data_IF_190678564786
#
_entry.id   IF_190678564786
#
_cell.length_a   1.000
_cell.length_b   1.000
_cell.length_c   1.000
_cell.angle_alpha   90.00
_cell.angle_beta   90.00
_cell.angle_gamma   90.00
#
_symmetry.space_group_name_H-M   'P 1'
#
loop_
_entity.id
_entity.type
_entity.pdbx_description
1 polymer ?
#
# COMPACT_ATOMS: atom_id res chain seq x y z
N UNK A 1 -23.57 -5.34 20.68
CA UNK A 1 -23.20 -5.93 19.25
C UNK A 1 -23.71 -4.66 18.41
N UNK A 2 -22.48 -3.99 17.59
CA UNK A 2 -22.75 -3.43 16.44
C UNK A 2 -21.97 -1.96 16.35
N UNK A 3 -20.81 -2.45 15.88
CA UNK A 3 -19.25 -1.28 15.65
C UNK A 3 -18.25 -2.09 14.59
N UNK A 4 -19.05 -2.22 13.57
CA UNK A 4 -18.01 -2.57 12.58
C UNK A 4 -18.81 -1.52 11.18
N UNK A 5 -18.00 -0.63 11.09
CA UNK A 5 -18.03 0.49 10.51
C UNK A 5 -16.71 0.53 9.19
N UNK A 6 -16.61 -0.60 8.18
CA UNK A 6 -15.66 -0.83 7.53
C UNK A 6 -14.80 0.76 6.93
N UNK A 7 -16.05 1.92 6.63
CA UNK A 7 -15.95 3.01 6.31
C UNK A 7 -14.81 3.98 6.97
N UNK A 8 -14.79 3.91 8.35
CA UNK A 8 -14.08 4.48 9.00
C UNK A 8 -12.98 3.42 9.58
N UNK A 9 -12.57 2.19 9.06
CA UNK A 9 -11.61 0.88 9.42
C UNK A 9 -10.09 1.97 8.76
N UNK A 10 -8.58 1.90 9.15
CA UNK A 10 -7.85 1.86 8.80
C UNK A 10 -7.34 1.21 7.74
N UNK A 11 -7.95 0.14 7.71
CA UNK A 11 -8.23 -0.92 6.30
C UNK A 11 -8.74 -0.59 5.05
N UNK A 12 -9.73 0.19 5.14
CA UNK A 12 -10.79 0.65 4.09
C UNK A 12 -10.30 1.49 3.18
N UNK A 13 -9.41 3.07 4.18
CA UNK A 13 -8.61 4.11 3.50
C UNK A 13 -7.37 3.17 2.99
N UNK A 14 -6.75 2.08 3.21
CA UNK A 14 -5.62 1.80 2.62
C UNK A 14 -5.83 1.10 1.07
N UNK A 15 -7.39 0.47 1.66
CA UNK A 15 -7.56 -0.49 0.15
C UNK A 15 -8.54 0.28 -0.85
N UNK A 16 -8.68 1.95 -0.42
CA UNK A 16 -8.73 3.32 -1.31
C UNK A 16 -7.98 3.34 -1.82
N UNK A 17 -6.93 3.69 -1.16
CA UNK A 17 -5.80 4.23 -1.56
C UNK A 17 -5.10 3.43 -3.00
N UNK A 18 -4.98 2.31 -2.43
CA UNK A 18 -4.86 1.08 -3.29
C UNK A 18 -5.30 0.77 -4.40
N UNK A 19 -6.74 1.17 -4.31
CA UNK A 19 -7.57 1.13 -5.59
C UNK A 19 -7.62 1.77 -6.58
N UNK A 20 -7.03 3.15 -6.40
CA UNK A 20 -6.63 4.54 -6.86
C UNK A 20 -5.68 3.88 -7.98
N UNK A 21 -5.81 4.57 -9.41
CA UNK A 21 -4.76 4.25 -10.49
C UNK A 21 -3.82 4.71 -10.30
N UNK A 22 -2.74 5.68 -9.20
CA UNK A 22 -1.70 6.01 -9.08
C UNK A 22 -0.95 4.86 -8.39
N UNK A 23 -1.76 3.14 -7.84
CA UNK A 23 -1.18 2.46 -7.11
C UNK A 23 -0.62 1.01 -8.06
N UNK A 24 -1.32 1.28 -9.30
CA UNK A 24 -1.04 0.55 -10.56
C UNK A 24 0.09 1.08 -11.20
N UNK A 25 0.19 2.35 -11.12
CA UNK A 25 1.40 2.91 -12.36
C UNK A 25 2.99 2.87 -11.43
N UNK A 26 2.78 2.57 -10.26
CA UNK A 26 3.70 2.71 -9.51
C UNK A 26 4.29 0.80 -9.97
N UNK A 27 3.99 0.04 -9.86
CA UNK A 27 4.75 -1.41 -10.19
C UNK A 27 4.71 -1.60 -11.85
N UNK A 28 4.32 -0.21 -13.10
CA UNK A 28 4.68 -0.26 -14.07
C UNK A 28 5.38 0.33 -14.08
N UNK A 29 5.87 1.87 -13.64
CA UNK A 29 7.06 2.28 -13.53
C UNK A 29 8.20 1.57 -12.92
N UNK A 30 8.11 0.62 -12.43
CA UNK A 30 9.54 -0.10 -11.44
C UNK A 30 9.54 -0.67 -12.60
N UNK A 31 9.41 -1.98 -13.33
CA UNK A 31 9.10 -2.37 -14.63
C UNK A 31 10.03 -1.49 -15.78
N UNK A 32 9.23 -0.55 -16.53
CA UNK A 32 9.81 0.32 -16.93
C UNK A 32 10.98 0.74 -16.90
N UNK A 33 11.45 1.47 -15.60
CA UNK A 33 12.54 1.95 -15.40
C UNK A 33 14.01 0.97 -15.10
N UNK A 34 13.42 -0.28 -14.58
CA UNK A 34 14.73 -1.26 -14.43
C UNK A 34 15.01 -1.76 -15.78
N UNK A 35 13.85 -2.21 -16.99
CA UNK A 35 14.17 -2.51 -18.11
C UNK A 35 14.85 -1.23 -18.88
N UNK A 36 14.87 -0.15 -19.04
CA UNK A 36 15.48 1.36 -19.21
C UNK A 36 16.83 1.28 -18.84
N UNK A 37 17.19 1.09 -17.46
CA UNK A 37 18.47 1.11 -16.61
C UNK A 37 19.13 0.16 -16.98
N UNK A 38 18.54 -0.99 -17.61
CA UNK A 38 19.53 -2.73 -18.61
C UNK A 38 19.72 -1.93 -19.75
N UNK A 39 18.82 -1.81 -20.12
CA UNK A 39 19.24 -1.27 -21.54
C UNK A 39 19.64 -0.51 -22.04
N UNK A 40 20.14 1.09 -20.76
CA UNK A 40 21.13 1.78 -21.28
C UNK A 40 22.60 1.30 -20.74
N UNK A 41 22.49 0.83 -20.00
CA UNK A 41 23.40 -0.35 -19.50
C UNK A 41 24.55 -1.30 -20.10
N UNK A 42 23.35 -2.14 -21.15
CA UNK A 42 24.32 -2.59 -22.40
C UNK A 42 24.25 -1.38 -23.56
N UNK A 43 23.64 -0.24 -23.63
CA UNK A 43 24.56 0.41 -24.91
C UNK A 43 25.77 1.31 -24.30
N UNK A 44 25.72 1.48 -22.83
CA UNK A 44 26.70 1.76 -22.28
C UNK A 44 28.34 0.77 -22.73
N UNK A 45 27.78 -0.26 -22.20
CA UNK A 45 29.04 -1.42 -22.51
C UNK A 45 29.35 -2.00 -23.99
N UNK A 46 28.32 -1.73 -24.99
CA UNK A 46 28.68 -2.10 -26.14
C UNK A 46 29.85 -0.72 -26.56
N UNK A 47 29.37 0.33 -26.42
CA UNK A 47 30.03 1.79 -27.13
C UNK A 47 31.28 2.14 -26.42
N UNK A 48 31.48 1.32 -24.87
CA UNK A 48 32.65 1.33 -24.18
C UNK A 48 33.54 0.17 -25.10
N UNK A 49 33.16 -0.95 -24.86
CA UNK A 49 34.47 -2.23 -25.70
C UNK A 49 34.23 -1.94 -26.91
N UNK A 50 33.40 -1.24 -28.16
CA UNK A 50 34.18 -1.06 -29.14
C UNK A 50 34.47 0.24 -29.49
N UNK A 51 34.81 0.87 -28.66
CA UNK A 51 35.31 2.65 -28.75
C UNK A 51 34.27 2.93 -29.31
N UNK A 52 32.94 3.00 -30.09
CA UNK A 52 32.22 3.40 -30.87
C UNK A 52 31.50 4.88 -30.55
N UNK A 53 31.24 5.19 -29.23
CA UNK A 53 31.14 5.89 -28.76
C UNK A 53 32.23 7.00 -27.83
N UNK A 54 31.51 8.46 -28.28
CA UNK A 54 33.16 9.25 -27.72
C UNK A 54 32.26 9.45 -26.43
N UNK A 55 33.61 9.71 -25.18
CA UNK A 55 33.77 9.88 -23.87
C UNK A 55 33.02 10.40 -23.30
N UNK A 56 31.85 11.60 -24.12
CA UNK A 56 30.81 12.22 -23.14
C UNK A 56 29.84 11.40 -23.74
N UNK A 57 29.56 11.20 -24.63
CA UNK A 57 27.88 10.54 -25.16
C UNK A 57 27.84 8.95 -24.15
N UNK A 58 29.11 8.16 -23.63
CA UNK A 58 29.52 7.40 -22.62
C UNK A 58 29.44 7.77 -21.53
N UNK A 59 29.32 8.89 -20.76
CA UNK A 59 29.14 9.24 -19.67
C UNK A 59 28.04 9.97 -19.47
N UNK A 60 27.31 10.61 -20.26
CA UNK A 60 25.81 10.94 -20.50
C UNK A 60 24.83 9.78 -20.56
N UNK A 61 26.07 8.07 -21.24
CA UNK A 61 24.39 6.94 -21.26
C UNK A 61 24.73 6.44 -19.53
N UNK A 62 26.05 6.33 -19.21
CA UNK A 62 26.14 6.39 -17.41
C UNK A 62 25.63 6.80 -16.62
N UNK A 63 25.10 8.06 -16.84
CA UNK A 63 24.73 8.82 -15.67
C UNK A 63 23.22 9.06 -15.80
N UNK A 64 22.50 8.67 -17.23
CA UNK A 64 21.14 8.01 -17.32
C UNK A 64 20.69 6.41 -16.52
N UNK A 65 21.92 5.53 -17.06
CA UNK A 65 21.67 4.18 -16.59
C UNK A 65 21.42 4.42 -15.14
N UNK A 66 21.91 4.96 -14.28
CA UNK A 66 22.58 5.30 -12.93
C UNK A 66 21.12 6.06 -12.40
N UNK A 67 20.81 6.87 -13.13
CA UNK A 67 19.62 8.05 -12.39
C UNK A 67 18.20 7.10 -12.75
N UNK A 68 18.32 6.09 -13.36
CA UNK A 68 17.00 5.09 -13.83
C UNK A 68 17.33 4.30 -12.86
N UNK A 69 18.14 3.57 -12.87
CA UNK A 69 18.69 2.53 -11.76
C UNK A 69 18.16 3.25 -10.43
N UNK A 70 18.77 4.44 -9.92
CA UNK A 70 17.67 4.99 -8.55
C UNK A 70 16.64 5.18 -8.89
N UNK A 71 15.90 5.59 -9.88
CA UNK A 71 14.28 6.09 -9.56
C UNK A 71 13.73 5.00 -9.36
N UNK A 72 13.98 3.65 -10.28
CA UNK A 72 13.51 1.84 -9.99
C UNK A 72 13.87 1.60 -8.36
N UNK A 73 14.91 1.45 -7.83
CA UNK A 73 15.26 1.63 -6.48
C UNK A 73 13.69 2.07 -5.49
N UNK A 74 13.36 3.03 -6.20
CA UNK A 74 12.99 4.89 -5.25
C UNK A 74 11.60 3.91 -5.25
N UNK A 75 11.42 3.39 -6.53
CA UNK A 75 10.01 2.72 -7.01
C UNK A 75 9.44 1.49 -6.36
N UNK A 76 10.48 0.62 -5.63
CA UNK A 76 11.06 -0.65 -5.39
C UNK A 76 10.38 -0.37 -3.84
N UNK A 77 10.84 0.38 -3.62
CA UNK A 77 10.74 0.64 -2.25
C UNK A 77 9.70 1.01 -1.51
N UNK A 78 8.86 1.87 -2.46
CA UNK A 78 7.75 2.59 -2.62
C UNK A 78 6.56 1.25 -2.43
N UNK A 79 6.96 0.18 -3.46
CA UNK A 79 5.66 -1.06 -3.60
C UNK A 79 6.34 -1.64 -2.34
N UNK A 80 7.34 -1.75 -1.63
CA UNK A 80 7.50 -2.73 -0.65
C UNK A 80 6.96 -2.22 0.66
N UNK A 81 7.07 -1.11 0.70
CA UNK A 81 6.46 -0.31 1.92
C UNK A 81 4.97 -0.24 1.60
N UNK A 82 4.44 -0.45 0.83
CA UNK A 82 3.24 -0.47 0.68
C UNK A 82 2.34 -2.00 0.72
N UNK A 83 3.31 -3.29 0.65
CA UNK A 83 3.40 -4.64 0.84
C UNK A 83 3.05 -4.31 2.02
N UNK A 84 4.36 -4.24 3.13
CA UNK A 84 4.63 -4.10 4.15
C UNK A 84 3.55 -3.74 5.15
N UNK A 85 3.58 -2.46 4.94
CA UNK A 85 2.36 -1.32 5.80
C UNK A 85 0.83 -1.64 5.90
N UNK A 86 0.46 -1.72 4.52
CA UNK A 86 -0.95 -1.68 4.00
C UNK A 86 -1.54 -2.61 4.23
N UNK A 87 -0.45 -3.94 3.59
CA UNK A 87 -1.47 -5.12 3.72
C UNK A 87 -1.31 -5.71 5.29
N UNK A 88 -0.63 -5.30 5.62
CA UNK A 88 -0.63 -5.80 7.35
C UNK A 88 -0.40 -4.67 8.24
N UNK A 89 -1.70 -4.18 8.54
CA UNK A 89 -1.35 -2.81 9.29
C UNK A 89 -1.05 -4.05 10.96
N UNK A 90 -0.27 -3.14 12.00
CA UNK A 90 -0.06 -3.58 12.81
C UNK A 90 -0.80 -3.61 13.89
N UNK A 91 -1.80 -4.33 14.18
CA UNK A 91 -2.61 -4.46 14.96
C UNK A 91 -2.60 -4.45 16.04
N UNK A 92 -3.15 -2.96 16.93
CA UNK A 92 -2.69 -2.20 18.03
C UNK A 92 -2.70 -3.40 19.49
N UNK A 93 -3.97 -4.57 18.86
CA UNK A 93 -4.11 -5.18 20.12
C UNK A 93 -4.37 -6.59 19.46
N UNK A 94 -4.29 -8.06 20.17
CA UNK A 94 -4.37 -9.08 19.89
C UNK A 94 -5.88 -9.51 19.59
N UNK A 95 -6.62 -10.17 18.35
CA UNK A 95 -8.36 -10.63 18.80
C UNK A 95 -8.29 -11.00 19.50
N UNK A 96 -7.94 -11.96 20.72
CA UNK A 96 -8.03 -12.45 21.64
C UNK A 96 -9.08 -11.55 22.93
N UNK A 97 -7.91 -10.26 22.38
CA UNK A 97 -8.28 -9.08 23.82
C UNK A 97 -9.22 -8.41 23.20
N UNK A 98 -9.62 -8.37 22.12
CA UNK A 98 -10.28 -7.29 21.54
C UNK A 98 -12.28 -8.16 21.68
N UNK A 99 -11.86 -9.41 21.56
CA UNK A 99 -13.25 -10.58 21.81
C UNK A 99 -13.24 -10.22 23.15
N UNK A 100 -12.36 -10.18 24.48
CA UNK A 100 -12.94 -10.55 25.29
C UNK A 100 -13.21 -9.16 26.27
N UNK A 101 -13.61 -8.09 25.81
CA UNK A 101 -13.93 -6.82 26.43
C UNK A 101 -14.12 -6.38 25.35
N UNK A 102 -15.56 -6.18 24.81
CA UNK A 102 -15.62 -5.62 23.16
C UNK A 102 -16.14 -3.87 23.58
N UNK A 103 -16.85 -3.39 24.79
CA UNK A 103 -17.30 -2.15 24.90
C UNK A 103 -16.48 -1.59 26.08
N UNK A 104 -15.61 -1.82 26.45
CA UNK A 104 -14.84 -0.84 27.69
C UNK A 104 -12.72 -1.71 27.41
N UNK A 105 -12.47 -1.01 26.27
CA UNK A 105 -10.79 -1.09 25.69
C UNK A 105 -10.78 -0.16 26.26
N UNK A 106 -9.49 -0.31 27.29
CA UNK A 106 -8.72 1.11 27.84
C UNK A 106 -7.17 0.91 26.72
N UNK A 107 -6.59 1.74 26.02
CA UNK A 107 -5.77 1.49 25.38
C UNK A 107 -4.60 1.93 26.00
N UNK A 108 -4.03 0.92 27.36
CA UNK A 108 -3.00 1.42 28.40
C UNK A 108 -2.25 0.20 28.19
N UNK A 109 -1.32 0.20 27.29
CA UNK A 109 -0.11 0.12 27.48
C UNK A 109 1.26 0.66 26.67
N UNK A 110 1.72 1.38 26.49
CA UNK A 110 3.15 2.31 25.82
C UNK A 110 3.00 2.90 24.84
N UNK A 111 2.16 3.60 25.13
CA UNK A 111 2.51 5.57 24.72
C UNK A 111 2.12 6.21 25.56
N UNK A 112 2.52 7.10 26.70
CA UNK A 112 2.44 7.76 27.91
C UNK A 112 1.57 9.28 27.43
N UNK A 113 0.35 8.97 27.06
CA UNK A 113 -0.67 10.14 26.96
C UNK A 113 -2.02 9.76 27.26
N UNK A 114 -2.41 10.20 28.47
CA UNK A 114 -3.77 10.04 29.22
C UNK A 114 -4.66 11.18 28.36
N UNK A 115 -6.00 10.66 27.94
CA UNK A 115 -7.31 10.95 28.69
C UNK A 115 -8.27 10.73 27.88
N UNK A 116 -9.72 10.19 28.49
CA UNK A 116 -10.97 10.19 27.81
C UNK A 116 -11.25 9.73 26.75
N UNK A 117 -10.98 8.57 26.52
CA UNK A 117 -12.00 8.11 25.53
C UNK A 117 -12.15 6.50 25.07
N UNK A 118 -13.38 5.55 25.59
CA UNK A 118 -13.56 4.57 25.83
C UNK A 118 -13.63 4.29 24.11
N UNK A 119 -12.65 3.77 22.71
CA UNK A 119 -12.36 4.01 21.38
C UNK A 119 -12.36 2.59 21.44
N UNK A 120 -14.30 2.36 21.09
CA UNK A 120 -14.34 1.04 20.75
C UNK A 120 -13.93 0.45 19.49
N UNK A 121 -13.20 -0.51 19.63
CA UNK A 121 -12.97 -1.24 19.04
C UNK A 121 -13.60 -1.80 17.21
N UNK A 122 -13.14 -1.50 16.27
CA UNK A 122 -13.94 -1.52 15.26
C UNK A 122 -13.87 -2.88 14.90
N UNK A 123 -14.28 -3.94 14.70
CA UNK A 123 -14.17 -5.20 14.14
C UNK A 123 -13.86 -5.30 12.69
N UNK A 124 -14.22 -4.00 11.53
CA UNK A 124 -13.01 -4.05 10.49
C UNK A 124 -12.07 -3.92 10.61
N UNK A 125 -11.35 -3.64 11.03
CA UNK A 125 -9.81 -3.26 11.73
C UNK A 125 -8.77 -4.80 11.75
N UNK A 126 -9.76 -6.06 12.02
CA UNK A 126 -9.54 -7.40 11.92
C UNK A 126 -8.84 -8.15 10.63
N UNK A 127 -10.05 -7.52 9.56
CA UNK A 127 -10.45 -7.74 8.27
C UNK A 127 -8.92 -8.28 7.65
N UNK A 128 -8.60 -8.91 7.05
CA UNK A 128 -7.47 -9.46 6.37
C UNK A 128 -7.77 -8.51 4.73
N UNK A 129 -6.69 -7.69 4.37
CA UNK A 129 -7.05 -6.81 3.66
C UNK A 129 -7.26 -6.58 2.16
N UNK A 130 -7.44 -8.22 1.42
CA UNK A 130 -7.96 -8.87 1.01
C UNK A 130 -9.67 -9.16 0.51
N UNK A 131 -9.82 -9.91 2.25
CA UNK A 131 -11.49 -9.79 2.47
C UNK A 131 -12.23 -8.21 2.27
N UNK A 132 -10.62 -7.07 2.70
CA UNK A 132 -11.76 -5.92 2.76
C UNK A 132 -11.70 -5.33 1.51
N UNK A 133 -10.91 -5.35 0.45
CA UNK A 133 -10.65 -5.37 -0.82
C UNK A 133 -12.19 -6.20 -1.65
N UNK A 134 -12.65 -7.20 -1.01
CA UNK A 134 -14.02 -8.01 -1.77
C UNK A 134 -15.04 -7.30 -1.41
N UNK A 135 -15.03 -7.45 0.22
CA UNK A 135 -16.04 -6.10 0.85
C UNK A 135 -16.54 -4.62 -0.01
N UNK A 136 -15.66 -4.19 0.00
CA UNK A 136 -15.33 -2.72 -1.23
C UNK A 136 -16.05 -2.79 -2.58
N UNK A 137 -15.59 -4.05 -3.03
CA UNK A 137 -15.80 -4.42 -4.35
C UNK A 137 -17.49 -4.61 -4.14
N UNK A 138 -17.90 -5.25 -3.33
CA UNK A 138 -19.01 -5.64 -3.63
C UNK A 138 -19.81 -4.59 -3.80
N UNK A 139 -19.90 -3.65 -2.31
CA UNK A 139 -20.65 -2.39 -1.67
C UNK A 139 -20.81 -1.63 -2.93
N UNK A 140 -19.52 -1.61 -4.12
CA UNK A 140 -19.50 -0.62 -5.12
C UNK A 140 -20.58 -1.07 -6.09
N UNK A 141 -20.32 -2.00 -6.07
CA UNK A 141 -21.03 -3.30 -7.01
C UNK A 141 -22.45 -2.48 -6.64
N UNK A 142 -23.36 -3.09 -6.09
CA UNK A 142 -24.40 -2.80 -4.44
C UNK A 142 -24.93 -1.58 -5.30
N UNK A 143 -24.16 -0.27 -4.94
CA UNK A 143 -24.15 1.50 -5.05
C UNK A 143 -24.59 0.95 -6.41
N UNK A 144 -23.07 0.94 -7.39
CA UNK A 144 -23.72 1.40 -9.07
C UNK A 144 -25.01 0.60 -9.44
N UNK A 145 -25.66 -0.40 -8.83
CA UNK A 145 -26.90 -1.03 -9.23
C UNK A 145 -28.17 -0.40 -8.41
N UNK A 146 -28.34 0.99 -7.41
CA UNK A 146 -29.02 1.69 -7.22
C UNK A 146 -29.67 0.99 -5.69
N UNK A 147 -28.51 0.21 -5.10
CA UNK A 147 -28.92 -0.61 -4.13
C UNK A 147 -28.08 -0.09 -2.88
N UNK A 148 -29.25 0.81 -1.70
CA UNK A 148 -28.04 1.17 -0.60
C UNK A 148 -27.78 0.22 0.38
N UNK A 149 -26.96 -0.41 0.79
CA UNK A 149 -26.41 -1.33 1.44
C UNK A 149 -26.24 -0.57 2.83
N UNK A 150 -26.86 -0.68 4.18
CA UNK A 150 -26.68 -0.42 5.05
C UNK A 150 -25.50 -0.69 6.30
N UNK A 151 -24.32 -0.03 6.08
CA UNK A 151 -22.87 -0.68 5.65
C UNK A 151 -22.68 -1.41 7.14
N UNK A 152 -23.91 -1.66 8.48
CA UNK A 152 -23.92 -1.78 9.79
C UNK A 152 -24.33 -3.19 9.87
N UNK A 153 -24.85 -3.94 8.74
CA UNK A 153 -25.35 -5.12 8.65
C UNK A 153 -24.81 -5.87 7.60
N UNK A 154 -23.37 -5.82 7.58
CA UNK A 154 -22.70 -6.83 6.36
C UNK A 154 -22.13 -7.42 8.09
N UNK A 155 -22.50 -8.67 8.60
CA UNK A 155 -21.99 -9.75 8.79
C UNK A 155 -23.25 -9.88 10.44
#
# INVERSE_FOLDING_TARGET
MDNFDLRKSAISEAVRLIGSSGFRLISLFQKVFRLLSLFSFLVFLYGFLTNALGTESLSRLLGAGIASLSLAVIFWQLDLFFELKLKKPKLKVGLQEALANPDNFNPSIDSGLTLSGVERVNLADFLEFETAQVVEKAISFSQKKGVSLNTTFIL
#
